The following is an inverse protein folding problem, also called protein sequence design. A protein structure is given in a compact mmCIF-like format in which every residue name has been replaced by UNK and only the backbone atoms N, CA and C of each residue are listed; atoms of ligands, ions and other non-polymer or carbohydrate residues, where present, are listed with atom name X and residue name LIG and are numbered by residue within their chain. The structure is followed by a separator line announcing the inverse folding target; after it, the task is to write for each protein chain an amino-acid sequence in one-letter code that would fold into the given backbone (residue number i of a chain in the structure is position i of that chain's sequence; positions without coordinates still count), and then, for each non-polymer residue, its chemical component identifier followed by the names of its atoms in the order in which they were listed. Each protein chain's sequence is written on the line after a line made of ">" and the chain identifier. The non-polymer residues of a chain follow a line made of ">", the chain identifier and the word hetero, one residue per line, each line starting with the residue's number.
data_IF_888717046458
#
_entry.id   IF_888717046458
#
_cell.length_a   1.000
_cell.length_b   1.000
_cell.length_c   1.000
_cell.angle_alpha   90.00
_cell.angle_beta   90.00
_cell.angle_gamma   90.00
#
_symmetry.space_group_name_H-M   'P 1'
#
loop_
_entity.id
_entity.type
_entity.pdbx_description
1 polymer ?
#
# COMPACT_ATOMS: atom_id res chain seq x y z
N UNK A 1 -7.50 15.37 12.86
CA UNK A 1 -6.58 14.44 13.38
C UNK A 1 -5.70 14.50 12.08
N UNK A 2 -4.29 14.67 12.32
CA UNK A 2 -3.23 14.38 11.27
C UNK A 2 -3.52 12.70 11.01
N UNK A 3 -3.07 12.64 9.80
CA UNK A 3 -2.67 10.95 9.05
C UNK A 3 -0.87 10.61 9.51
N UNK A 4 -1.38 9.31 10.36
CA UNK A 4 -0.41 8.62 11.00
C UNK A 4 0.38 8.44 9.90
N UNK A 5 -0.21 7.75 8.54
CA UNK A 5 0.33 7.30 7.28
C UNK A 5 -0.58 7.77 6.29
N UNK A 6 -0.19 8.21 5.48
CA UNK A 6 -0.92 8.86 3.91
C UNK A 6 0.00 7.38 2.44
N UNK A 7 -1.34 6.72 1.89
CA UNK A 7 -0.86 5.50 0.85
C UNK A 7 -1.07 6.32 -0.08
N UNK A 8 -0.46 6.63 -1.30
CA UNK A 8 -0.36 7.40 -2.88
C UNK A 8 -0.73 5.91 -3.83
N UNK A 9 -1.13 6.22 -4.70
CA UNK A 9 -1.31 5.09 -5.79
C UNK A 9 -2.03 5.75 -6.75
N UNK A 10 -1.89 5.13 -8.16
CA UNK A 10 -2.60 5.66 -8.97
C UNK A 10 -4.02 4.84 -9.16
N UNK A 11 -5.18 5.18 -9.36
CA UNK A 11 -6.24 4.36 -9.67
C UNK A 11 -6.26 3.25 -10.22
N UNK A 12 -5.39 2.90 -11.45
CA UNK A 12 -4.81 1.93 -12.28
C UNK A 12 -4.21 0.67 -11.79
N UNK A 13 -3.18 1.31 -10.80
CA UNK A 13 -2.33 0.43 -9.84
C UNK A 13 -3.04 -0.04 -8.96
N UNK A 14 -4.22 0.78 -8.28
CA UNK A 14 -5.20 0.11 -6.85
C UNK A 14 -5.85 -1.14 -7.38
N UNK A 15 -6.13 -0.57 -8.52
CA UNK A 15 -7.44 -1.82 -9.15
C UNK A 15 -6.74 -2.44 -9.67
N UNK A 16 -5.71 -2.86 -9.66
CA UNK A 16 -4.77 -4.14 -10.31
C UNK A 16 -4.62 -5.24 -8.89
N UNK A 17 -4.36 -3.96 -7.76
CA UNK A 17 -3.75 -4.52 -6.88
C UNK A 17 -5.31 -5.13 -5.93
N UNK A 18 -6.13 -4.67 -6.44
CA UNK A 18 -7.18 -5.51 -5.25
C UNK A 18 -7.60 -6.67 -6.45
N UNK A 19 -7.20 -6.79 -7.50
CA UNK A 19 -7.62 -7.50 -8.21
C UNK A 19 -7.11 -8.73 -8.13
N UNK A 20 -5.87 -8.93 -7.72
CA UNK A 20 -4.56 -9.23 -7.40
C UNK A 20 -3.55 -9.54 -8.67
N UNK A 21 -3.96 -8.84 -9.32
CA UNK A 21 -2.69 -8.84 -11.37
C UNK A 21 -1.72 -8.08 -10.86
N UNK A 22 -1.49 -7.15 -9.65
CA UNK A 22 -0.42 -6.47 -9.38
C UNK A 22 -0.20 -6.65 -7.91
N UNK A 23 1.48 -7.51 -7.92
CA UNK A 23 1.88 -7.21 -5.79
C UNK A 23 1.74 -6.23 -5.54
N UNK A 24 1.33 -6.11 -4.34
CA UNK A 24 1.24 -4.61 -3.76
C UNK A 24 2.45 -4.53 -3.43
N UNK A 25 3.70 -5.80 -2.73
CA UNK A 25 4.73 -5.52 -2.76
C UNK A 25 5.75 -4.84 -3.40
N UNK A 26 5.22 -5.38 -4.80
CA UNK A 26 6.06 -5.20 -5.82
C UNK A 26 6.05 -4.00 -6.25
N UNK A 27 4.63 -3.31 -6.53
CA UNK A 27 3.83 -2.13 -6.40
C UNK A 27 4.44 -0.99 -5.66
N UNK A 28 4.74 -1.10 -4.55
CA UNK A 28 5.55 -0.46 -3.46
C UNK A 28 7.17 -0.31 -3.73
N UNK A 29 7.59 -1.73 -3.81
CA UNK A 29 9.10 -1.49 -3.88
C UNK A 29 9.15 -1.08 -5.43
N UNK A 30 8.51 -0.60 -6.54
CA UNK A 30 9.24 -0.18 -7.99
C UNK A 30 8.14 1.11 -7.87
N UNK A 31 7.98 1.62 -7.02
CA UNK A 31 7.40 3.23 -6.64
C UNK A 31 5.63 3.60 -6.43
N UNK A 32 5.16 2.78 -7.30
CA UNK A 32 3.91 2.88 -7.75
C UNK A 32 3.08 2.95 -6.45
N UNK A 33 3.34 2.38 -5.30
CA UNK A 33 2.66 2.65 -4.18
C UNK A 33 3.68 3.41 -3.26
N UNK A 34 3.18 4.02 -3.39
CA UNK A 34 4.15 5.23 -1.82
C UNK A 34 3.34 5.19 -0.87
N UNK A 35 4.38 5.06 0.04
CA UNK A 35 3.81 5.75 1.47
C UNK A 35 4.47 6.93 1.93
N UNK A 36 3.70 8.20 2.45
CA UNK A 36 4.37 9.29 2.93
C UNK A 36 3.67 9.42 4.33
N UNK A 37 4.80 9.17 5.20
CA UNK A 37 4.39 9.21 7.01
C UNK A 37 5.72 8.41 7.95
N UNK A 38 5.41 8.11 9.18
CA UNK A 38 6.08 6.74 9.23
C UNK A 38 5.82 5.86 8.72
N UNK A 39 7.30 5.65 8.53
CA UNK A 39 7.68 3.63 7.78
C UNK A 39 7.75 2.78 8.50
N UNK A 40 7.81 3.37 9.97
CA UNK A 40 7.73 1.87 11.46
C UNK A 40 5.74 1.92 10.81
N UNK A 41 5.03 2.70 10.71
CA UNK A 41 2.96 2.50 10.56
C UNK A 41 2.78 1.96 9.31
N UNK A 42 3.61 2.32 8.27
CA UNK A 42 3.66 1.73 6.69
C UNK A 42 4.14 -0.04 7.01
N UNK A 43 4.96 -0.66 7.42
CA UNK A 43 5.34 -1.49 7.60
C UNK A 43 4.66 -2.62 8.30
N UNK A 44 3.65 -1.52 8.92
CA UNK A 44 2.64 -2.10 9.91
C UNK A 44 1.61 -2.27 8.99
N UNK A 45 0.92 -1.26 8.18
CA UNK A 45 -0.20 -0.97 6.74
C UNK A 45 0.17 -2.33 6.01
N UNK A 46 1.51 -2.77 5.53
CA UNK A 46 1.69 -4.32 5.08
C UNK A 46 0.63 -5.53 5.69
N UNK A 47 0.94 -5.39 6.93
CA UNK A 47 0.69 -6.63 7.59
C UNK A 47 -0.71 -6.51 7.84
N UNK A 48 -1.55 -5.24 7.77
CA UNK A 48 -3.03 -4.88 8.11
C UNK A 48 -3.45 -5.36 6.70
N UNK A 49 -2.96 -4.80 5.92
CA UNK A 49 -3.88 -4.97 4.12
C UNK A 49 -3.40 -6.76 3.91
N UNK A 50 -2.03 -7.09 3.92
CA UNK A 50 -1.98 -8.69 3.73
C UNK A 50 -3.07 -9.21 4.53
N UNK A 51 -3.50 -9.19 5.69
CA UNK A 51 -4.62 -9.71 6.54
C UNK A 51 -6.07 -9.12 6.27
N UNK A 52 -6.29 -8.40 5.64
CA UNK A 52 -7.50 -7.72 5.45
C UNK A 52 -7.88 -8.48 4.06
N UNK A 53 -6.80 -8.77 2.70
CA UNK A 53 -6.94 -9.31 1.81
C UNK A 53 -6.83 -10.92 1.87
N UNK A 54 -6.59 -11.91 3.08
CA UNK A 54 -5.77 -12.81 3.20
C UNK A 54 -7.25 -13.77 3.64
#
# INVERSE_FOLDING_TARGET
>A
IPSDCTVRVSKDDFEKIVQGDLDPTFAFMSGKLRVDGDIGVAMGLQAVVGRAFG
#
